data_IF_859998698277
#
_entry.id   IF_859998698277
#
_cell.length_a   1.000
_cell.length_b   1.000
_cell.length_c   1.000
_cell.angle_alpha   90.00
_cell.angle_beta   90.00
_cell.angle_gamma   90.00
#
_symmetry.space_group_name_H-M   'P 1'
#
loop_
_entity.id
_entity.type
_entity.pdbx_description
1 polymer ?
#
# COMPACT_ATOMS: atom_id res chain seq x y z
N UNK A 1 66.85 -10.01 19.20
CA UNK A 1 67.54 -9.19 19.17
C UNK A 1 67.15 -7.79 18.31
N UNK A 2 66.32 -6.29 18.87
CA UNK A 2 65.78 -5.86 20.11
C UNK A 2 65.51 -4.84 19.72
N UNK A 3 64.50 -4.46 20.47
CA UNK A 3 63.40 -3.43 21.00
C UNK A 3 64.19 -2.18 21.35
N UNK A 4 64.05 -1.28 20.80
CA UNK A 4 63.40 -0.21 22.35
C UNK A 4 62.11 0.86 22.04
N UNK A 5 61.23 0.56 22.21
CA UNK A 5 60.02 2.10 22.69
C UNK A 5 60.68 2.82 23.96
N UNK A 6 60.32 3.91 23.86
CA UNK A 6 60.39 4.66 24.90
C UNK A 6 58.81 4.88 25.38
N UNK A 7 59.00 4.72 26.69
CA UNK A 7 57.90 5.38 27.42
C UNK A 7 57.53 6.40 28.04
N UNK A 8 56.39 7.05 28.14
CA UNK A 8 56.00 8.36 28.95
C UNK A 8 54.75 8.09 29.18
N UNK A 9 53.93 8.50 30.60
CA UNK A 9 53.07 9.06 31.29
C UNK A 9 53.60 9.29 32.07
N UNK A 10 52.71 10.37 33.32
CA UNK A 10 51.86 10.78 33.25
C UNK A 10 51.68 12.30 32.75
N UNK A 11 50.83 13.17 32.80
CA UNK A 11 49.89 14.28 33.57
C UNK A 11 48.32 14.12 33.80
N UNK A 12 48.39 14.78 35.38
CA UNK A 12 46.81 14.65 35.51
C UNK A 12 46.70 16.42 35.43
N UNK A 13 45.44 16.66 34.91
CA UNK A 13 45.30 18.47 34.68
C UNK A 13 43.45 18.11 35.00
N UNK A 14 43.19 18.87 36.98
CA UNK A 14 42.08 19.03 37.36
C UNK A 14 41.58 20.39 36.76
N UNK A 15 40.31 20.68 36.03
CA UNK A 15 39.93 21.99 36.06
C UNK A 15 38.71 21.95 36.42
N UNK A 16 38.00 22.54 36.79
CA UNK A 16 36.42 23.09 37.24
C UNK A 16 36.15 23.22 36.41
N UNK A 17 34.59 23.31 36.26
CA UNK A 17 32.87 24.09 36.22
C UNK A 17 33.19 25.04 35.16
N UNK A 18 32.78 24.94 33.94
CA UNK A 18 32.52 25.17 33.18
C UNK A 18 31.05 25.34 32.16
N UNK A 19 29.85 25.50 32.33
CA UNK A 19 28.64 24.85 31.64
C UNK A 19 28.78 25.42 30.13
N UNK A 20 28.77 24.08 29.29
CA UNK A 20 28.52 23.87 27.70
C UNK A 20 27.30 23.22 27.70
N UNK A 21 26.28 23.50 27.38
CA UNK A 21 25.87 22.74 27.26
C UNK A 21 25.45 22.53 25.80
N UNK A 22 25.68 21.59 25.04
CA UNK A 22 25.69 20.77 23.86
C UNK A 22 25.04 20.08 23.76
N UNK A 23 24.25 20.08 22.82
CA UNK A 23 22.69 19.15 22.55
C UNK A 23 23.46 18.03 21.52
N UNK A 24 23.30 17.01 22.76
CA UNK A 24 23.87 15.81 21.98
C UNK A 24 22.87 14.33 22.63
N UNK A 25 22.15 13.66 21.91
CA UNK A 25 21.56 12.22 22.39
C UNK A 25 20.44 11.95 22.53
N UNK A 26 19.13 12.73 21.45
CA UNK A 26 18.05 11.89 21.79
C UNK A 26 18.40 10.80 20.73
N UNK A 27 18.43 9.68 21.72
CA UNK A 27 18.49 8.34 21.06
C UNK A 27 17.54 7.69 20.55
N UNK A 28 17.64 7.14 19.60
CA UNK A 28 16.43 6.55 18.97
C UNK A 28 15.58 5.67 20.30
N UNK A 29 14.54 6.25 20.81
CA UNK A 29 13.29 5.70 21.37
C UNK A 29 12.50 5.06 20.73
N UNK A 30 12.54 3.82 20.44
CA UNK A 30 11.47 2.66 20.17
C UNK A 30 10.62 3.46 20.39
N UNK A 31 9.20 3.59 19.74
CA UNK A 31 8.18 4.32 20.12
C UNK A 31 7.39 3.58 20.92
N UNK A 32 6.46 3.69 21.93
CA UNK A 32 6.18 3.03 22.91
C UNK A 32 4.22 2.74 22.05
N UNK A 33 4.16 0.99 21.60
CA UNK A 33 2.96 0.52 21.09
C UNK A 33 3.84 0.19 19.57
N UNK A 34 4.21 -0.82 19.57
CA UNK A 34 4.73 -1.81 18.41
C UNK A 34 3.17 -2.43 18.14
N UNK A 35 2.78 -2.50 17.18
CA UNK A 35 1.80 -3.19 16.45
C UNK A 35 1.29 -4.52 17.32
N UNK A 36 2.61 -5.49 17.79
CA UNK A 36 2.43 -6.76 18.81
C UNK A 36 1.88 -6.47 19.95
N UNK A 37 2.10 -4.92 20.76
CA UNK A 37 1.80 -4.82 21.74
C UNK A 37 0.08 -4.41 21.46
N UNK A 38 -0.61 -3.71 20.52
CA UNK A 38 -2.06 -3.51 20.55
C UNK A 38 -2.56 -5.08 20.05
N UNK A 39 -2.29 -5.67 19.34
CA UNK A 39 -2.69 -7.05 19.03
C UNK A 39 -2.59 -7.81 20.54
N UNK A 40 -2.00 -8.03 21.62
CA UNK A 40 -1.64 -8.57 23.21
C UNK A 40 -2.92 -7.98 23.84
N UNK A 41 -2.53 -6.37 23.83
CA UNK A 41 -3.33 -5.56 24.96
C UNK A 41 -4.95 -5.23 24.68
N UNK A 42 -5.47 -4.29 23.21
CA UNK A 42 -6.09 -3.70 23.02
C UNK A 42 -6.97 -4.95 22.03
N UNK A 43 -6.51 -5.62 21.22
CA UNK A 43 -7.12 -6.47 20.10
C UNK A 43 -7.98 -7.41 20.49
N UNK A 44 -7.84 -7.99 21.60
CA UNK A 44 -9.00 -9.32 21.85
C UNK A 44 -10.27 -8.39 22.17
N UNK A 45 -10.25 -7.67 23.36
CA UNK A 45 -11.25 -7.23 23.32
C UNK A 45 -12.40 -6.40 22.42
N UNK A 46 -11.37 -5.74 21.51
CA UNK A 46 -12.27 -5.15 20.17
C UNK A 46 -12.79 -6.14 19.02
N UNK A 47 -11.65 -7.31 19.26
CA UNK A 47 -12.55 -8.61 18.04
C UNK A 47 -13.44 -9.28 19.21
N UNK A 48 -13.67 -9.30 20.03
CA UNK A 48 -14.60 -9.69 20.92
C UNK A 48 -16.08 -9.06 21.09
N UNK A 49 -16.10 -7.90 21.14
CA UNK A 49 -16.74 -6.75 20.88
C UNK A 49 -17.23 -6.52 19.47
N UNK A 50 -16.59 -6.82 18.97
CA UNK A 50 -17.18 -7.14 16.98
C UNK A 50 -18.16 -8.29 16.93
N UNK A 51 -17.96 -9.53 17.65
CA UNK A 51 -17.81 -10.38 17.19
C UNK A 51 -17.85 -11.23 15.39
N UNK A 52 -16.63 -11.34 14.92
CA UNK A 52 -16.42 -11.40 14.05
C UNK A 52 -15.53 -12.73 14.04
N UNK A 53 -15.27 -13.11 13.02
CA UNK A 53 -14.19 -14.41 12.93
C UNK A 53 -12.81 -14.12 13.14
N UNK A 54 -11.91 -14.47 13.57
CA UNK A 54 -10.47 -14.35 13.43
C UNK A 54 -10.17 -13.86 11.73
N UNK A 55 -10.93 -14.53 10.65
CA UNK A 55 -10.34 -14.39 9.62
C UNK A 55 -10.87 -12.84 8.92
N UNK A 56 -12.19 -12.40 9.55
CA UNK A 56 -12.57 -11.34 9.06
C UNK A 56 -11.59 -10.25 9.88
N UNK A 57 -11.63 -10.45 11.20
CA UNK A 57 -10.98 -9.86 12.39
C UNK A 57 -9.66 -9.15 11.96
N UNK A 58 -8.68 -9.95 10.72
CA UNK A 58 -7.57 -9.42 10.74
C UNK A 58 -7.66 -8.42 9.33
N UNK A 59 -8.42 -8.29 8.80
CA UNK A 59 -8.55 -7.62 7.70
C UNK A 59 -9.22 -5.73 8.41
N UNK A 60 -9.48 -5.83 9.60
CA UNK A 60 -9.45 -4.57 10.36
C UNK A 60 -8.54 -4.28 11.03
N UNK A 61 -7.91 -5.68 11.28
CA UNK A 61 -7.03 -5.06 13.01
C UNK A 61 -5.89 -4.08 12.71
N UNK A 62 -5.12 -4.09 11.49
CA UNK A 62 -4.33 -3.37 10.60
C UNK A 62 -4.43 -1.77 10.55
N UNK A 63 -5.40 -1.79 9.88
CA UNK A 63 -6.32 -0.03 9.66
C UNK A 63 -6.43 0.32 11.62
N UNK A 64 -7.13 -0.64 11.80
CA UNK A 64 -7.51 -0.03 13.11
C UNK A 64 -6.03 0.24 13.89
N UNK A 65 -5.21 -0.17 14.34
CA UNK A 65 -4.14 0.09 14.71
C UNK A 65 -3.02 1.19 14.45
N UNK A 66 -3.37 1.41 13.18
CA UNK A 66 -2.78 2.71 12.74
C UNK A 66 -3.46 3.62 13.25
N UNK A 67 -4.84 3.99 12.72
CA UNK A 67 -5.82 4.85 13.38
C UNK A 67 -5.61 5.16 15.02
N UNK A 68 -5.30 4.23 15.79
CA UNK A 68 -5.34 4.02 17.21
C UNK A 68 -3.95 5.03 17.57
N UNK A 69 -2.64 4.80 16.39
CA UNK A 69 -1.59 5.41 16.44
C UNK A 69 -1.44 6.81 16.15
N UNK A 70 -2.35 6.63 15.14
CA UNK A 70 -2.51 8.34 14.47
C UNK A 70 -3.44 9.40 15.15
N UNK A 71 -4.08 8.82 15.63
CA UNK A 71 -5.07 9.42 16.81
C UNK A 71 -4.77 9.47 18.54
N UNK A 72 -3.37 8.66 18.78
CA UNK A 72 -2.54 8.14 19.97
C UNK A 72 -3.05 9.26 21.70
N UNK A 73 -2.83 10.62 20.43
CA UNK A 73 -2.82 12.01 21.71
C UNK A 73 -4.47 12.31 22.34
N UNK A 74 -5.42 12.05 21.25
CA UNK A 74 -6.98 12.12 21.42
C UNK A 74 -7.27 10.77 22.48
N UNK A 75 -6.63 9.52 22.22
CA UNK A 75 -7.20 8.29 22.77
C UNK A 75 -6.74 8.26 24.41
N UNK A 76 -5.41 8.57 24.38
CA UNK A 76 -5.11 8.43 25.30
C UNK A 76 -5.24 9.49 26.83
N UNK A 77 -6.56 11.03 26.74
CA UNK A 77 -7.11 11.43 27.22
C UNK A 77 -8.51 10.68 27.80
N UNK A 78 -8.36 9.47 27.15
CA UNK A 78 -9.76 8.75 27.72
C UNK A 78 -9.79 7.99 28.89
N UNK A 79 -11.27 7.52 29.73
CA UNK A 79 -10.74 6.81 30.35
C UNK A 79 -10.28 5.02 29.86
N UNK A 80 -10.36 4.29 30.26
CA UNK A 80 -9.92 2.90 29.64
C UNK A 80 -11.29 1.88 29.15
N UNK A 81 -12.31 2.54 29.21
CA UNK A 81 -13.88 2.21 29.16
C UNK A 81 -14.11 2.98 27.71
N UNK A 82 -14.21 4.33 27.67
CA UNK A 82 -14.07 5.47 26.75
C UNK A 82 -13.17 5.09 25.19
N UNK A 83 -12.10 4.33 25.29
CA UNK A 83 -11.02 4.28 24.84
C UNK A 83 -11.43 2.93 24.05
N UNK A 84 -11.74 1.74 24.69
CA UNK A 84 -12.01 1.04 24.04
C UNK A 84 -13.02 0.74 23.28
N UNK A 85 -14.37 1.62 23.98
CA UNK A 85 -15.44 1.81 23.28
C UNK A 85 -15.39 2.59 21.75
N UNK A 86 -14.20 3.49 21.81
CA UNK A 86 -13.80 4.61 20.63
C UNK A 86 -13.23 3.40 19.70
N UNK A 87 -12.24 2.68 20.15
CA UNK A 87 -11.80 1.97 19.15
C UNK A 87 -12.62 0.21 18.45
N UNK A 88 -13.78 0.09 18.90
CA UNK A 88 -14.74 -0.80 18.76
C UNK A 88 -15.42 0.06 17.75
N UNK A 89 -15.65 1.74 17.94
CA UNK A 89 -16.62 2.26 16.91
C UNK A 89 -15.61 2.59 15.73
N UNK A 90 -14.14 2.77 15.70
CA UNK A 90 -13.41 2.82 14.58
C UNK A 90 -13.84 1.38 14.06
N UNK A 91 -13.01 0.34 14.18
CA UNK A 91 -13.13 -1.12 14.02
C UNK A 91 -14.60 -1.53 13.29
N UNK A 92 -15.79 -0.75 13.74
CA UNK A 92 -16.94 -0.86 13.49
C UNK A 92 -17.42 -0.05 11.53
N UNK A 93 -16.28 0.99 11.91
CA UNK A 93 -16.60 2.06 10.83
C UNK A 93 -15.60 1.72 9.60
N UNK A 94 -14.33 0.99 10.00
CA UNK A 94 -13.75 0.01 9.08
C UNK A 94 -14.46 -0.58 8.30
N UNK A 95 -14.68 -1.81 8.72
CA UNK A 95 -16.03 -2.76 8.67
C UNK A 95 -17.29 -2.45 7.71
N UNK A 96 -17.98 -1.69 8.24
CA UNK A 96 -18.65 -1.40 7.34
C UNK A 96 -18.57 -0.59 6.01
N UNK A 97 -17.29 0.59 6.43
CA UNK A 97 -16.90 1.15 4.57
C UNK A 97 -16.08 -0.22 4.06
N UNK A 98 -15.51 -1.07 4.36
CA UNK A 98 -15.39 -2.61 3.39
C UNK A 98 -16.27 -3.13 2.52
N UNK A 99 -17.53 -3.58 3.58
CA UNK A 99 -18.56 -3.99 3.46
C UNK A 99 -19.23 -2.80 2.53
N UNK A 100 -19.07 -1.76 2.16
CA UNK A 100 -19.93 -0.68 1.80
C UNK A 100 -19.59 -0.77 -0.24
N UNK A 101 -18.23 -1.04 -0.02
CA UNK A 101 -17.62 -1.32 -1.15
C UNK A 101 -17.08 -2.59 -1.97
N UNK A 102 -17.31 -3.58 -1.34
CA UNK A 102 -17.05 -4.47 -1.34
C UNK A 102 -17.90 -5.22 -3.06
N UNK A 103 -18.36 -4.69 -3.57
CA UNK A 103 -19.10 -4.97 -4.80
C UNK A 103 -18.58 -3.91 -5.34
N UNK A 104 -17.76 -3.00 -5.90
CA UNK A 104 -17.01 -1.83 -6.53
C UNK A 104 -16.30 -2.63 -7.60
N UNK A 105 -15.95 -2.67 -8.58
CA UNK A 105 -15.32 -3.19 -9.66
C UNK A 105 -14.01 -3.07 -10.12
N UNK A 106 -13.28 -3.69 -9.55
CA UNK A 106 -11.68 -3.29 -9.70
C UNK A 106 -11.33 -3.53 -11.18
N UNK A 107 -11.55 -5.18 -11.94
CA UNK A 107 -11.60 -5.17 -13.10
C UNK A 107 -12.90 -6.31 -13.93
N UNK A 108 -12.76 -5.60 -15.13
CA UNK A 108 -14.64 -6.18 -15.49
C UNK A 108 -14.90 -5.38 -16.56
N UNK A 109 -16.40 -5.84 -17.42
CA UNK A 109 -16.27 -5.07 -18.48
C UNK A 109 -16.75 -3.49 -18.04
N UNK A 110 -16.69 -2.38 -19.35
CA UNK A 110 -16.73 -1.38 -19.03
C UNK A 110 -15.81 -0.28 -18.15
N UNK A 111 -14.93 -1.19 -17.33
CA UNK A 111 -13.34 -0.64 -17.47
C UNK A 111 -12.33 -0.89 -18.26
N UNK A 112 -10.93 0.00 -18.13
CA UNK A 112 -10.21 0.15 -18.85
C UNK A 112 -8.49 -0.18 -18.06
N UNK A 113 -8.22 -0.93 -18.52
CA UNK A 113 -6.50 -0.96 -17.92
C UNK A 113 -5.62 -0.42 -18.00
N UNK A 114 -4.65 -0.07 -17.12
CA UNK A 114 -2.94 0.60 -17.63
C UNK A 114 -2.24 0.02 -16.78
N UNK A 115 -1.14 -1.10 -17.67
CA UNK A 115 -0.28 -1.69 -16.69
C UNK A 115 1.24 -0.90 -17.44
N UNK A 116 1.47 -0.51 -16.07
CA UNK A 116 3.55 -0.51 -16.49
C UNK A 116 3.98 -1.42 -16.01
N UNK A 117 5.11 -2.09 -16.18
CA UNK A 117 6.10 -3.28 -16.08
C UNK A 117 7.25 -3.22 -16.34
N UNK A 118 8.14 -3.90 -15.25
CA UNK A 118 9.50 -3.43 -14.79
C UNK A 118 10.22 -3.51 -16.12
N UNK A 119 11.03 -3.26 -16.54
CA UNK A 119 12.01 -3.49 -17.75
C UNK A 119 12.85 -4.27 -17.88
N UNK A 120 12.92 -5.57 -16.10
CA UNK A 120 13.63 -6.87 -15.88
C UNK A 120 12.46 -7.76 -16.78
N UNK A 121 13.50 -8.85 -17.26
CA UNK A 121 12.93 -10.08 -17.64
C UNK A 121 11.66 -10.65 -16.77
N UNK A 122 10.75 -10.99 -17.46
CA UNK A 122 10.15 -11.97 -16.39
C UNK A 122 8.34 -11.49 -16.52
N UNK A 123 8.43 -10.68 -16.20
CA UNK A 123 6.85 -10.12 -16.73
C UNK A 123 6.48 -9.84 -17.97
N UNK A 124 5.41 -10.14 -18.45
CA UNK A 124 5.06 -10.56 -19.95
C UNK A 124 4.26 -9.49 -20.15
N UNK A 125 3.86 -8.51 -20.82
CA UNK A 125 2.33 -7.51 -21.28
C UNK A 125 1.36 -8.47 -21.38
N UNK A 126 1.52 -9.84 -22.00
CA UNK A 126 0.50 -10.99 -21.95
C UNK A 126 -0.07 -11.50 -20.54
N UNK A 127 0.24 -11.32 -19.41
CA UNK A 127 -0.38 -11.42 -18.21
C UNK A 127 -1.94 -10.39 -17.97
N UNK A 128 -1.19 -9.00 -18.32
CA UNK A 128 -2.37 -8.24 -18.00
C UNK A 128 -3.29 -8.21 -19.20
N UNK A 129 -2.86 -8.34 -20.29
CA UNK A 129 -3.64 -8.21 -21.59
C UNK A 129 -4.79 -9.57 -21.56
N UNK A 130 -3.89 -10.65 -21.02
CA UNK A 130 -5.21 -11.88 -21.60
C UNK A 130 -6.13 -12.25 -20.25
N UNK A 131 -5.46 -11.27 -19.11
CA UNK A 131 -6.65 -10.60 -17.56
C UNK A 131 -7.99 -9.76 -18.74
N UNK A 132 -7.18 -8.95 -19.07
CA UNK A 132 -8.25 -7.90 -19.71
C UNK A 132 -9.14 -8.60 -20.56
N UNK A 133 -8.59 -9.13 -21.49
CA UNK A 133 -9.23 -10.37 -22.79
C UNK A 133 -10.52 -11.19 -21.77
N UNK A 134 -10.02 -11.23 -20.97
CA UNK A 134 -10.60 -12.63 -19.88
C UNK A 134 -12.11 -11.84 -19.57
N UNK A 135 -11.69 -10.55 -19.16
CA UNK A 135 -12.46 -9.70 -18.39
C UNK A 135 -13.42 -8.86 -19.41
N UNK A 136 -13.53 -8.85 -20.70
CA UNK A 136 -13.99 -8.14 -21.98
C UNK A 136 -13.05 -6.14 -21.22
N UNK A 137 -12.16 -6.47 -21.16
CA UNK A 137 -11.47 -4.93 -20.59
C UNK A 137 -10.65 -4.37 -22.09
N UNK A 138 -10.54 -3.17 -22.13
CA UNK A 138 -9.81 -2.22 -23.43
C UNK A 138 -8.24 -2.37 -22.22
N UNK A 139 -7.17 -2.80 -22.96
CA UNK A 139 -5.59 -2.67 -22.05
C UNK A 139 -4.73 -1.75 -23.07
N UNK A 140 -3.47 -0.78 -22.05
CA UNK A 140 -2.69 -0.58 -22.35
C UNK A 140 -1.33 -0.96 -21.48
N UNK A 141 -0.52 -1.37 -22.70
CA UNK A 141 0.39 -2.07 -21.43
C UNK A 141 2.54 -0.82 -21.97
N UNK A 142 2.24 -0.48 -21.24
CA UNK A 142 3.85 -0.21 -21.06
C UNK A 142 4.77 -0.65 -20.09
N UNK A 143 6.04 -1.01 -21.31
CA UNK A 143 6.69 -1.85 -21.21
C UNK A 143 7.92 -1.40 -22.01
N UNK A 144 9.57 -1.15 -21.47
CA UNK A 144 10.38 -0.85 -22.27
C UNK A 144 11.02 -2.50 -22.64
N UNK A 145 10.08 -2.45 -24.15
CA UNK A 145 11.23 -4.02 -24.89
C UNK A 145 11.96 -3.87 -25.60
N UNK A 146 13.00 -2.87 -25.97
CA UNK A 146 14.30 -3.07 -26.88
C UNK A 146 15.48 -1.64 -25.67
N UNK A 147 16.53 -1.76 -26.13
CA UNK A 147 17.46 -0.86 -26.40
C UNK A 147 17.63 0.24 -26.28
N UNK A 148 16.55 0.70 -27.55
CA UNK A 148 16.26 1.81 -28.29
C UNK A 148 15.74 2.87 -27.55
N UNK A 149 14.52 2.76 -26.84
CA UNK A 149 13.75 3.23 -25.58
C UNK A 149 14.44 3.48 -24.81
N UNK A 150 14.07 5.08 -24.16
CA UNK A 150 14.38 5.20 -22.75
C UNK A 150 13.47 4.97 -21.94
N UNK A 151 14.07 4.44 -20.68
CA UNK A 151 12.93 4.64 -19.63
C UNK A 151 12.08 5.68 -19.17
N UNK A 152 12.90 7.05 -19.38
CA UNK A 152 11.83 8.03 -19.43
C UNK A 152 10.81 8.42 -20.49
N UNK A 153 11.33 8.08 -21.62
CA UNK A 153 10.13 7.84 -22.53
C UNK A 153 8.65 6.76 -22.63
N UNK A 154 9.17 5.46 -22.13
CA UNK A 154 7.90 5.06 -21.60
C UNK A 154 7.39 5.34 -20.51
N UNK A 155 7.99 6.00 -19.31
CA UNK A 155 7.36 6.08 -18.16
C UNK A 155 6.82 7.93 -18.20
N UNK A 156 6.67 8.92 -19.71
CA UNK A 156 6.44 9.66 -19.82
C UNK A 156 4.70 9.08 -20.45
N UNK A 157 4.85 7.75 -21.65
CA UNK A 157 3.55 7.55 -22.08
C UNK A 157 3.13 6.95 -21.18
N UNK A 158 3.13 6.30 -20.11
CA UNK A 158 2.67 6.16 -19.35
C UNK A 158 1.73 6.93 -18.35
N UNK A 159 2.40 7.94 -18.03
CA UNK A 159 2.12 9.31 -17.16
C UNK A 159 1.07 9.75 -17.80
N UNK A 160 1.62 10.02 -19.36
CA UNK A 160 0.23 10.72 -20.29
C UNK A 160 -1.02 9.99 -20.74
N UNK A 161 -1.03 8.49 -20.34
CA UNK A 161 -2.07 7.48 -20.10
C UNK A 161 -2.80 7.79 -19.03
N UNK A 162 -2.33 7.64 -18.05
CA UNK A 162 -2.60 8.19 -16.74
C UNK A 162 -3.37 9.36 -16.50
N UNK A 163 -2.64 10.41 -16.86
CA UNK A 163 -3.42 11.43 -17.23
C UNK A 163 -4.61 11.90 -17.87
N UNK A 164 -4.94 11.35 -19.10
CA UNK A 164 -5.73 11.05 -19.53
C UNK A 164 -6.93 10.16 -18.77
N UNK A 165 -6.58 9.17 -18.59
CA UNK A 165 -7.97 8.12 -17.10
C UNK A 165 -8.26 8.89 -16.08
N UNK A 166 -7.46 9.67 -15.30
CA UNK A 166 -7.92 10.72 -14.79
C UNK A 166 -8.56 12.31 -14.77
N UNK A 167 -8.63 12.44 -16.17
CA UNK A 167 -9.50 13.18 -16.72
C UNK A 167 -11.12 13.09 -16.45
N UNK A 168 -12.00 13.91 -15.75
CA UNK A 168 -13.18 13.84 -15.63
C UNK A 168 -14.05 13.33 -16.86
N UNK A 169 -15.23 12.44 -16.89
CA UNK A 169 -16.02 11.75 -17.40
C UNK A 169 -14.85 10.93 -18.09
N UNK A 170 -14.07 10.52 -18.19
CA UNK A 170 -12.81 9.36 -18.56
C UNK A 170 -13.43 7.82 -18.33
N UNK A 171 -13.43 7.14 -19.07
CA UNK A 171 -13.81 5.58 -18.38
C UNK A 171 -13.19 5.04 -16.92
N UNK A 172 -13.74 4.59 -16.16
CA UNK A 172 -13.13 3.93 -14.86
C UNK A 172 -12.14 2.81 -15.34
N UNK A 173 -10.75 3.63 -14.35
CA UNK A 173 -9.75 2.86 -15.52
C UNK A 173 -8.91 2.60 -13.86
N UNK A 174 -8.67 0.93 -14.35
CA UNK A 174 -7.33 0.76 -13.20
C UNK A 174 -5.95 0.38 -13.84
N UNK A 175 -5.08 0.96 -12.96
CA UNK A 175 -3.63 1.69 -13.24
C UNK A 175 -2.86 0.64 -12.60
N UNK A 176 -2.32 -0.64 -12.97
CA UNK A 176 -1.48 -1.79 -12.34
C UNK A 176 0.25 -1.09 -12.55
N UNK A 177 1.11 -1.55 -11.47
CA UNK A 177 1.82 -1.18 -11.92
C UNK A 177 2.66 -2.55 -11.18
N UNK A 178 3.57 -3.01 -11.79
CA UNK A 178 4.55 -4.37 -11.43
C UNK A 178 6.27 -4.34 -11.47
N UNK A 179 6.34 -4.47 -10.15
CA UNK A 179 8.15 -4.23 -10.91
C UNK A 179 9.08 -3.82 -9.39
N UNK A 180 10.11 -3.34 -9.40
CA UNK A 180 10.65 -2.46 -8.12
C UNK A 180 10.19 -1.16 -7.92
N UNK A 181 9.89 -1.21 -6.37
CA UNK A 181 9.21 0.04 -6.08
C UNK A 181 10.21 0.97 -4.94
N UNK A 182 10.15 2.43 -4.66
CA UNK A 182 10.44 2.70 -3.48
C UNK A 182 9.36 3.59 -2.32
N UNK A 183 9.36 3.89 -1.69
CA UNK A 183 8.49 4.58 -0.77
C UNK A 183 7.86 5.90 -1.42
N UNK A 184 8.78 6.58 -1.97
CA UNK A 184 8.78 7.60 -2.98
C UNK A 184 8.64 7.88 -4.25
N UNK A 185 9.28 6.84 -5.26
CA UNK A 185 9.38 6.36 -6.38
C UNK A 185 9.01 4.77 -7.20
N UNK A 186 8.02 4.87 -8.38
CA UNK A 186 7.85 3.64 -9.12
C UNK A 186 9.37 3.47 -9.66
N UNK A 187 10.32 2.85 -8.66
CA UNK A 187 12.10 2.75 -8.96
C UNK A 187 12.12 2.48 -10.59
N UNK A 188 11.10 1.17 -11.02
CA UNK A 188 11.87 0.71 -12.93
C UNK A 188 11.54 2.01 -13.68
N UNK A 189 10.88 3.38 -13.25
CA UNK A 189 10.71 4.20 -14.30
C UNK A 189 11.65 5.31 -13.96
N UNK A 190 11.61 5.58 -12.87
CA UNK A 190 12.32 7.10 -12.18
C UNK A 190 11.20 7.76 -12.04
N UNK A 191 9.98 7.04 -11.77
CA UNK A 191 8.36 8.50 -11.54
C UNK A 191 8.26 8.68 -9.99
N UNK A 192 8.58 9.53 -9.45
CA UNK A 192 8.45 10.36 -8.26
C UNK A 192 7.04 9.97 -7.95
N UNK A 193 6.65 9.52 -6.72
CA UNK A 193 5.24 10.08 -6.16
C UNK A 193 4.88 11.66 -6.59
N UNK A 194 5.47 12.41 -6.50
CA UNK A 194 5.37 13.60 -6.90
C UNK A 194 4.68 14.16 -7.89
N UNK A 195 5.26 13.33 -8.96
CA UNK A 195 5.23 13.58 -10.27
C UNK A 195 3.88 12.86 -10.44
N UNK A 196 4.07 11.94 -9.94
CA UNK A 196 2.46 10.80 -10.57
C UNK A 196 1.25 11.71 -9.45
N UNK A 197 1.95 12.37 -8.35
CA UNK A 197 0.42 13.09 -8.07
C UNK A 197 -0.02 14.56 -8.48
N UNK A 198 0.87 15.09 -8.96
CA UNK A 198 1.14 16.64 -10.02
C UNK A 198 0.34 16.00 -11.00
N UNK A 199 0.47 14.84 -12.02
CA UNK A 199 -0.45 14.44 -13.22
C UNK A 199 -1.54 14.37 -13.10
N UNK A 200 -1.78 13.80 -11.79
CA UNK A 200 -3.37 13.17 -11.37
C UNK A 200 -4.55 14.57 -11.23
N UNK A 201 -3.75 15.06 -10.27
CA UNK A 201 -4.41 16.32 -10.34
C UNK A 201 -4.12 17.27 -10.99
N UNK A 202 -3.68 17.57 -12.21
CA UNK A 202 -3.42 18.89 -13.48
C UNK A 202 -4.56 17.74 -14.16
N UNK A 203 -4.66 17.02 -14.63
CA UNK A 203 -5.56 16.04 -15.07
C UNK A 203 -6.77 16.36 -15.11
N UNK A 204 -7.31 15.86 -13.96
CA UNK A 204 -8.63 15.99 -13.02
C UNK A 204 -9.32 17.40 -13.25
N UNK A 205 -8.06 18.30 -12.96
CA UNK A 205 -8.56 19.91 -12.92
C UNK A 205 -8.96 20.32 -14.45
N UNK A 206 -8.05 19.56 -15.82
CA UNK A 206 -8.25 20.12 -16.80
C UNK A 206 -9.60 20.13 -17.88
N UNK A 207 -11.02 19.71 -17.22
CA UNK A 207 -11.90 19.80 -18.16
C UNK A 207 -12.64 20.99 -17.84
N UNK A 208 -12.39 21.94 -16.96
CA UNK A 208 -13.30 23.13 -17.20
C UNK A 208 -12.33 23.96 -16.97
N UNK A 209 -12.90 25.21 -16.77
CA UNK A 209 -12.28 26.69 -17.15
C UNK A 209 -11.25 27.05 -15.45
N UNK A 210 -12.31 26.51 -14.63
CA UNK A 210 -12.32 26.83 -13.45
C UNK A 210 -12.51 25.48 -12.51
N UNK A 211 -11.95 24.64 -12.10
CA UNK A 211 -12.26 23.66 -11.57
C UNK A 211 -12.19 24.00 -10.01
N UNK A 212 -13.14 23.55 -9.42
CA UNK A 212 -13.65 23.76 -7.56
C UNK A 212 -13.11 22.59 -6.78
N UNK A 213 -13.29 21.08 -7.71
CA UNK A 213 -13.27 19.94 -7.48
C UNK A 213 -12.41 18.64 -7.76
N UNK A 214 -12.12 17.99 -7.29
CA UNK A 214 -11.01 17.01 -8.17
C UNK A 214 -12.02 15.94 -7.23
N UNK A 215 -12.12 14.95 -8.45
CA UNK A 215 -12.44 13.39 -7.77
C UNK A 215 -12.08 12.87 -8.68
N UNK A 216 -11.32 11.41 -8.12
CA UNK A 216 -11.05 10.33 -8.58
C UNK A 216 -10.98 8.95 -8.76
N UNK A 217 -12.50 8.99 -7.97
CA UNK A 217 -13.54 7.84 -7.52
C UNK A 217 -13.49 7.03 -8.52
N UNK A 218 -13.49 6.96 -9.97
CA UNK A 218 -13.31 6.21 -11.06
C UNK A 218 -11.80 5.48 -11.56
N UNK A 219 -10.91 5.88 -10.87
CA UNK A 219 -9.87 5.24 -10.59
C UNK A 219 -9.45 3.92 -9.84
N UNK A 220 -8.83 3.51 -10.35
CA UNK A 220 -8.01 2.21 -8.89
C UNK A 220 -6.90 2.25 -9.59
N UNK A 221 -5.81 2.42 -8.92
CA UNK A 221 -4.05 2.28 -8.43
C UNK A 221 -3.49 0.34 -7.97
N UNK A 222 -3.16 -0.55 -8.94
CA UNK A 222 -2.95 -1.71 -7.90
C UNK A 222 -1.20 -1.08 -8.31
N UNK A 223 -0.21 -1.31 -7.20
CA UNK A 223 1.45 -1.24 -7.43
C UNK A 223 1.39 -2.61 -6.28
N UNK A 224 2.49 -3.92 -6.91
CA UNK A 224 2.93 -4.82 -6.88
C UNK A 224 4.37 -4.53 -6.71
N UNK A 225 4.72 -3.74 -5.74
CA UNK A 225 6.23 -4.07 -5.63
C UNK A 225 6.50 -3.29 -4.14
N UNK A 226 8.12 -3.63 -4.16
CA UNK A 226 8.51 -3.49 -3.03
C UNK A 226 7.85 -1.95 -2.04
N UNK A 227 7.78 -1.46 -0.85
CA UNK A 227 7.00 -0.52 -0.31
C UNK A 227 5.96 0.03 -0.92
N UNK A 228 4.75 -1.19 -1.59
CA UNK A 228 3.92 -0.36 -2.24
C UNK A 228 2.79 0.52 -1.52
N UNK A 229 2.74 -0.05 0.00
CA UNK A 229 1.81 0.73 0.60
C UNK A 229 2.15 2.29 0.96
N UNK A 230 3.66 2.44 1.47
CA UNK A 230 4.31 3.91 1.51
C UNK A 230 4.23 4.39 0.72
N UNK A 231 4.11 4.15 -0.76
CA UNK A 231 4.13 4.92 -1.95
C UNK A 231 2.38 5.03 -2.16
N UNK A 232 1.86 4.13 -1.68
CA UNK A 232 -0.06 5.23 -1.92
C UNK A 232 -0.18 5.42 -0.66
N UNK A 233 0.49 5.56 0.79
CA UNK A 233 0.00 6.54 0.82
C UNK A 233 0.87 8.12 1.29
N UNK A 234 2.61 8.09 0.61
CA UNK A 234 3.00 9.08 0.33
C UNK A 234 2.12 9.69 -1.21
N UNK A 235 1.32 9.03 -2.21
CA UNK A 235 0.52 9.51 -3.13
C UNK A 235 -0.61 9.78 -2.94
N UNK A 236 -1.60 9.66 -1.36
CA UNK A 236 -2.42 10.10 -1.31
C UNK A 236 -2.37 11.31 -0.69
N UNK A 237 -1.12 11.72 -0.02
CA UNK A 237 -0.75 13.17 1.05
C UNK A 237 -0.28 13.74 -0.45
N UNK A 238 0.72 13.63 -1.40
CA UNK A 238 0.71 14.23 -2.13
C UNK A 238 -0.51 14.82 -3.04
N UNK A 239 -1.36 13.89 -3.53
CA UNK A 239 -2.36 14.82 -4.21
C UNK A 239 -3.70 15.75 -3.30
N UNK A 240 -3.73 15.51 -1.87
CA UNK A 240 -3.95 16.42 -0.95
C UNK A 240 -3.45 17.15 -1.02
N UNK A 241 -2.10 17.30 -0.96
CA UNK A 241 -1.42 18.51 -0.97
C UNK A 241 -1.77 19.43 -1.86
N UNK A 242 -1.43 19.12 -3.10
CA UNK A 242 -1.87 19.86 -4.77
C UNK A 242 -3.09 20.04 -4.19
N UNK A 243 -3.83 19.37 -4.31
CA UNK A 243 -5.53 20.16 -4.04
C UNK A 243 -5.47 21.30 -3.22
N UNK A 244 -4.99 21.64 -1.76
CA UNK A 244 -4.80 22.53 -1.27
C UNK A 244 -3.66 23.66 -1.60
N UNK A 245 -2.55 23.66 -2.34
CA UNK A 245 -1.41 24.36 -2.86
C UNK A 245 -2.28 25.28 -3.75
N UNK A 246 -3.18 24.37 -4.82
CA UNK A 246 -4.38 24.97 -5.76
C UNK A 246 -5.57 25.39 -4.98
N UNK A 247 -6.14 25.52 -3.89
CA UNK A 247 -7.68 26.03 -3.48
C UNK A 247 -8.50 25.17 -4.03
N UNK A 248 -8.07 24.13 -4.82
CA UNK A 248 -8.73 22.54 -5.13
C UNK A 248 -9.75 21.87 -4.12
N UNK A 249 -10.80 21.46 -4.06
CA UNK A 249 -11.55 20.78 -2.97
C UNK A 249 -11.25 19.06 -3.50
N UNK A 250 -10.87 18.41 -2.57
CA UNK A 250 -10.76 16.79 -3.05
C UNK A 250 -11.80 16.07 -2.33
N UNK A 251 -12.83 15.68 -3.17
CA UNK A 251 -14.16 14.73 -3.23
C UNK A 251 -13.58 13.86 -2.81
N UNK A 252 -13.30 12.68 -3.49
CA UNK A 252 -12.81 11.90 -3.80
C UNK A 252 -11.16 11.46 -3.78
N UNK A 253 -10.34 10.35 -3.00
CA UNK A 253 -9.38 10.14 -3.64
C UNK A 253 -9.53 8.59 -4.81
N UNK A 254 -8.72 8.04 -5.20
CA UNK A 254 -8.36 7.12 -6.11
C UNK A 254 -8.20 6.24 -4.98
N UNK A 255 -9.24 4.49 -5.49
CA UNK A 255 -8.73 3.33 -4.41
C UNK A 255 -7.81 3.00 -4.75
N UNK A 256 -6.50 3.26 -3.86
CA UNK A 256 -5.45 2.22 -3.77
C UNK A 256 -5.52 0.89 -3.44
N UNK A 257 -4.61 0.30 -4.22
CA UNK A 257 -4.25 -1.72 -3.52
C UNK A 257 -2.62 -1.63 -3.74
N UNK A 258 -2.04 -1.93 -2.66
CA UNK A 258 -0.45 -2.23 -2.24
C UNK A 258 -0.63 -3.61 -2.27
N UNK A 259 1.03 -4.39 -2.95
CA UNK A 259 0.86 -5.89 -2.75
C UNK A 259 1.90 -6.37 -1.95
N UNK A 260 2.30 -5.17 -1.41
CA UNK A 260 2.95 -5.11 0.26
C UNK A 260 2.95 -4.50 1.49
N UNK A 261 3.05 -4.35 2.56
CA UNK A 261 2.81 -3.65 3.78
C UNK A 261 3.25 -2.43 3.58
N UNK A 262 3.69 -1.63 4.98
CA UNK A 262 4.53 -0.46 5.01
C UNK A 262 5.87 -0.97 5.59
N UNK A 263 6.77 -0.64 5.11
CA UNK A 263 7.84 -0.89 5.36
C UNK A 263 8.93 -1.97 4.94
N UNK A 264 8.05 -2.96 3.89
CA UNK A 264 7.72 -4.28 3.92
C UNK A 264 8.45 -4.30 2.41
N UNK A 265 9.24 -5.24 1.97
CA UNK A 265 9.81 -5.41 0.34
C UNK A 265 9.17 -6.22 -0.23
N UNK A 266 9.19 -6.39 -1.30
CA UNK A 266 8.39 -7.58 -1.82
C UNK A 266 8.77 -8.33 -2.39
N UNK A 267 8.16 -9.91 -2.37
CA UNK A 267 9.38 -10.74 -2.78
C UNK A 267 8.64 -11.58 -4.17
N UNK A 268 9.07 -11.58 -4.92
CA UNK A 268 9.24 -12.22 -6.21
C UNK A 268 9.71 -13.76 -6.45
N UNK A 269 9.03 -14.31 -7.44
CA UNK A 269 9.78 -15.90 -7.49
C UNK A 269 10.70 -15.61 -8.41
N UNK A 270 11.85 -15.78 -8.51
CA UNK A 270 13.30 -15.18 -9.08
C UNK A 270 13.11 -16.89 -9.67
N UNK A 271 13.58 -16.74 -11.30
CA UNK A 271 13.82 -17.67 -12.01
C UNK A 271 13.57 -17.83 -13.67
N UNK A 272 12.71 -18.25 -14.32
CA UNK A 272 12.61 -18.51 -15.98
C UNK A 272 11.91 -16.84 -15.98
N UNK A 273 10.61 -16.67 -14.74
CA UNK A 273 10.21 -15.40 -14.64
C UNK A 273 10.47 -14.86 -13.20
N UNK A 274 10.78 -13.24 -13.30
CA UNK A 274 10.38 -12.34 -12.16
C UNK A 274 8.64 -11.96 -12.47
N UNK A 275 8.03 -12.96 -11.24
CA UNK A 275 6.91 -12.44 -11.12
C UNK A 275 6.32 -11.76 -9.62
N UNK A 276 5.71 -10.99 -8.99
CA UNK A 276 6.23 -10.50 -7.51
C UNK A 276 4.71 -11.24 -7.06
N UNK A 277 4.51 -11.45 -5.96
CA UNK A 277 3.69 -12.57 -5.19
C UNK A 277 2.11 -12.16 -5.24
N UNK A 278 1.68 -10.96 -4.90
CA UNK A 278 0.49 -10.58 -4.89
C UNK A 278 -0.01 -10.67 -6.36
N UNK A 279 0.71 -10.30 -7.73
CA UNK A 279 0.56 -10.58 -9.32
C UNK A 279 0.28 -11.79 -9.44
N UNK A 280 1.02 -12.70 -9.00
CA UNK A 280 0.62 -14.16 -9.33
C UNK A 280 -0.56 -14.70 -8.63
N UNK A 281 -0.96 -14.05 -7.36
CA UNK A 281 -1.76 -14.79 -6.43
C UNK A 281 -3.16 -14.04 -7.78
N UNK A 282 -3.24 -12.68 -7.92
CA UNK A 282 -3.77 -12.52 -8.66
C UNK A 282 -4.85 -13.23 -9.96
N UNK A 283 -3.50 -13.69 -10.83
CA UNK A 283 -3.89 -14.21 -11.93
C UNK A 283 -3.53 -16.03 -11.34
N UNK A 284 -3.90 -16.40 -10.57
CA UNK A 284 -4.03 -18.04 -10.33
C UNK A 284 -5.69 -18.00 -9.79
N UNK A 285 -5.89 -16.80 -9.06
CA UNK A 285 -7.33 -16.70 -8.65
C UNK A 285 -8.45 -16.46 -9.61
N UNK A 286 -7.80 -15.13 -10.37
CA UNK A 286 -8.30 -14.74 -11.14
C UNK A 286 -8.79 -15.48 -12.65
N UNK A 287 -7.54 -15.77 -12.89
CA UNK A 287 -7.79 -16.19 -14.81
C UNK A 287 -7.12 -17.81 -14.88
N UNK A 288 -6.23 -18.38 -13.62
CA UNK A 288 -6.19 -19.68 -14.02
C UNK A 288 -7.43 -20.15 -13.35
N UNK A 289 -7.77 -20.02 -12.22
CA UNK A 289 -8.94 -20.85 -11.97
C UNK A 289 -10.22 -20.38 -12.24
N UNK A 290 -10.97 -21.75 -12.78
CA UNK A 290 -12.19 -21.71 -13.10
C UNK A 290 -13.71 -21.80 -12.20
N UNK A 291 -14.84 -21.48 -12.14
CA UNK A 291 -15.38 -20.65 -13.35
C UNK A 291 -14.68 -19.15 -13.09
N UNK A 292 -15.04 -18.28 -14.24
CA UNK A 292 -14.03 -16.60 -14.02
C UNK A 292 -15.49 -16.07 -13.05
N UNK A 293 -15.48 -15.19 -12.05
CA UNK A 293 -16.17 -14.08 -12.06
C UNK A 293 -16.51 -13.29 -13.15
N UNK A 294 -17.74 -12.51 -13.19
CA UNK A 294 -18.19 -11.81 -14.46
C UNK A 294 -17.39 -10.41 -14.83
N UNK A 295 -16.62 -10.05 -12.97
CA UNK A 295 -16.02 -9.06 -12.84
C UNK A 295 -15.02 -9.36 -11.74
N UNK A 296 -13.62 -8.80 -11.09
CA UNK A 296 -13.29 -8.82 -9.92
C UNK A 296 -13.60 -7.34 -9.16
N UNK A 297 -14.07 -7.53 -8.08
CA UNK A 297 -14.47 -6.45 -7.37
C UNK A 297 -13.47 -6.35 -6.18
N UNK A 298 -13.55 -5.31 -5.00
CA UNK A 298 -12.63 -5.07 -3.67
C UNK A 298 -12.92 -6.11 -2.73
N UNK A 299 -14.31 -6.55 -3.11
CA UNK A 299 -14.37 -7.91 -2.08
C UNK A 299 -13.60 -8.82 -2.32
N UNK A 300 -13.67 -9.13 -3.82
CA UNK A 300 -12.66 -10.50 -4.05
C UNK A 300 -11.21 -10.31 -3.71
N UNK A 301 -10.62 -9.09 -3.51
CA UNK A 301 -9.23 -8.87 -3.38
C UNK A 301 -9.07 -8.74 -2.10
N UNK A 302 -10.50 -8.08 -1.05
CA UNK A 302 -10.29 -8.06 0.44
C UNK A 302 -10.61 -9.37 1.06
N UNK A 303 -11.00 -10.19 0.36
CA UNK A 303 -11.27 -11.79 0.77
C UNK A 303 -10.34 -12.75 0.03
N UNK A 304 -10.41 -12.84 -1.55
CA UNK A 304 -9.77 -13.84 -1.57
C UNK A 304 -7.82 -13.49 -1.84
N UNK A 305 -7.34 -12.78 -2.29
CA UNK A 305 -6.22 -12.38 -2.47
C UNK A 305 -5.32 -11.90 -1.42
N UNK A 306 -5.99 -11.11 -0.31
CA UNK A 306 -5.28 -11.47 1.28
C UNK A 306 -5.73 -12.56 1.86
N UNK A 307 -6.66 -13.08 1.78
CA UNK A 307 -6.16 -15.06 2.27
C UNK A 307 -5.18 -15.80 1.96
N UNK A 308 -4.89 -15.66 0.40
CA UNK A 308 -3.74 -16.35 -0.32
C UNK A 308 -2.58 -15.76 -0.18
N UNK A 309 -2.46 -13.87 0.29
CA UNK A 309 -1.16 -13.87 -0.01
C UNK A 309 -0.74 -13.63 1.97
N UNK A 310 -1.52 -14.08 2.59
CA UNK A 310 -1.63 -14.44 4.40
C UNK A 310 -0.73 -15.83 4.44
N UNK A 311 -0.69 -16.60 3.62
CA UNK A 311 -0.20 -17.66 3.89
C UNK A 311 1.83 -17.58 3.50
N UNK A 312 2.12 -15.96 2.99
CA UNK A 312 3.41 -16.18 2.92
C UNK A 312 3.79 -16.10 4.01
N UNK A 313 5.00 -16.58 4.50
CA UNK A 313 5.80 -16.71 5.97
C UNK A 313 4.88 -17.96 6.92
N UNK A 314 4.13 -18.03 7.07
CA UNK A 314 3.20 -18.50 7.91
C UNK A 314 2.61 -20.07 7.24
N UNK A 315 2.35 -20.78 8.43
CA UNK A 315 1.91 -21.90 8.02
C UNK A 315 0.38 -22.10 8.93
N UNK A 316 -0.99 -22.55 8.01
CA UNK A 316 -2.45 -22.75 8.88
C UNK A 316 -2.31 -23.57 10.00
N UNK A 317 -2.59 -23.45 11.20
CA UNK A 317 -3.00 -24.31 12.11
C UNK A 317 -4.71 -24.95 11.67
N UNK A 318 -4.46 -26.19 11.68
CA UNK A 318 -5.66 -27.03 11.16
C UNK A 318 -6.55 -27.50 11.89
N UNK A 319 -7.52 -27.55 12.19
CA UNK A 319 -7.93 -28.49 13.28
C UNK A 319 -9.32 -29.37 12.65
N UNK A 320 -9.41 -30.16 12.24
CA UNK A 320 -10.09 -30.87 11.15
C UNK A 320 -10.33 -30.91 10.16
N UNK A 321 -11.28 -29.71 9.46
CA UNK A 321 -11.28 -28.94 8.08
C UNK A 321 -11.29 -27.85 8.04
N UNK A 322 -10.91 -26.65 9.14
CA UNK A 322 -10.57 -25.62 9.52
C UNK A 322 -9.84 -25.66 9.80
N UNK A 323 -9.50 -23.90 9.22
CA UNK A 323 -8.16 -23.00 9.75
C UNK A 323 -8.46 -22.21 11.16
N UNK A 324 -7.87 -22.30 11.89
CA UNK A 324 -7.90 -22.17 13.10
C UNK A 324 -7.10 -20.90 13.38
N UNK A 325 -5.98 -20.71 13.32
CA UNK A 325 -4.91 -19.66 12.90
C UNK A 325 -3.41 -20.19 12.38
N UNK A 326 -3.15 -19.25 12.15
CA UNK A 326 -1.30 -19.37 11.83
C UNK A 326 -0.40 -19.34 12.23
N UNK A 327 1.19 -20.41 12.15
CA UNK A 327 1.81 -20.41 12.83
C UNK A 327 3.26 -19.05 11.83
N UNK A 328 3.26 -18.16 12.54
CA UNK A 328 4.45 -17.44 11.77
C UNK A 328 5.74 -18.23 11.56
N UNK A 329 6.64 -18.26 10.79
CA UNK A 329 8.12 -19.62 10.19
C UNK A 329 8.45 -18.65 9.57
N UNK A 330 8.37 -17.47 9.03
CA UNK A 330 9.66 -16.57 8.37
C UNK A 330 8.81 -15.42 8.25
N UNK A 331 9.10 -14.55 9.38
CA UNK A 331 8.78 -13.11 9.46
C UNK A 331 9.30 -12.33 8.25
N UNK A 332 9.85 -12.40 7.29
CA UNK A 332 10.31 -11.82 6.14
C UNK A 332 10.16 -12.10 5.07
N UNK A 333 9.13 -12.92 5.16
CA UNK A 333 8.21 -13.08 3.55
C UNK A 333 7.01 -12.53 3.71
N UNK A 334 6.72 -12.18 4.80
CA UNK A 334 5.08 -11.81 5.31
C UNK A 334 5.47 -10.63 4.68
N UNK A 335 4.37 -10.33 3.56
CA UNK A 335 3.65 -9.34 2.84
C UNK A 335 2.60 -8.39 3.30
N UNK A 336 1.75 -9.07 3.46
CA UNK A 336 -0.06 -8.70 3.35
C UNK A 336 -0.09 -7.59 2.72
N UNK A 337 -1.52 -7.74 2.41
CA UNK A 337 -1.35 -6.90 0.92
C UNK A 337 -2.33 -5.51 0.95
N UNK A 338 -2.42 -4.52 1.05
CA UNK A 338 -3.38 -3.22 1.76
C UNK A 338 -4.04 -2.70 1.33
N UNK A 339 -5.27 -2.49 1.20
CA UNK A 339 -6.35 -1.50 0.31
C UNK A 339 -6.40 -0.71 1.08
N UNK A 340 -7.10 0.62 0.29
CA UNK A 340 -6.58 1.95 1.31
C UNK A 340 -8.27 1.89 -0.12
N UNK A 341 -9.06 2.29 0.87
CA UNK A 341 -10.63 2.57 0.63
C UNK A 341 -10.85 4.21 0.91
N UNK A 342 -11.48 4.98 -0.39
CA UNK A 342 -11.22 6.89 -0.10
C UNK A 342 -12.71 6.78 0.60
N UNK A 343 -12.55 7.66 1.36
CA UNK A 343 -13.73 8.51 2.39
C UNK A 343 -13.96 9.98 1.65
N UNK A 344 -15.25 9.90 1.48
CA UNK A 344 -15.54 10.79 0.92
C UNK A 344 -16.17 12.08 1.87
N UNK A 345 -16.47 13.27 0.98
CA UNK A 345 -16.64 14.70 2.07
C UNK A 345 -17.54 14.28 2.95
N UNK A 346 -18.45 13.44 2.94
CA UNK A 346 -19.86 13.15 3.90
C UNK A 346 -19.32 12.58 5.36
N UNK A 347 -17.81 11.28 5.00
CA UNK A 347 -17.35 10.14 6.28
C UNK A 347 -16.11 11.18 6.78
#
# INVERSE_FOLDING_TARGET
>A
MSQPFPNTAPSRFTLTAGSLLICLGSGLTASANDFAAFQQDESPAVAKALATTPKHYRQIEPSLYHLAQQYEASLASLSAEDRHERLVSLAQFIDRKRSAVAAEQVIGPGRSLIGLLDPDHGLDPKEITALATAYTCGATIFKKTDSSQSLQDVGNAFLSAVGTAAQPGATPTTVIVLGHGLPTEIQSYHIPVDRLAETLVTAAASATAAPTSIDLSHLTLICDDCYSADFMINLGHGITKRCRERSLTLTCLPTLIAGTNRDCVGHADVGRKFVPHFWKDVIELFYIRKPHPEAITLGDFLEKVDNMMYGYGRRPIIEGSHVVGYQLLDPTMVQDPVIFVPLTEAE
#
